data_IF_769980812018
#
_entry.id   IF_769980812018
#
_cell.length_a   1.000
_cell.length_b   1.000
_cell.length_c   1.000
_cell.angle_alpha   90.00
_cell.angle_beta   90.00
_cell.angle_gamma   90.00
#
_symmetry.space_group_name_H-M   'P 1'
#
loop_
_entity.id
_entity.type
_entity.pdbx_description
1 polymer ?
#
# COMPACT_ATOMS: atom_id res chain seq x y z
N UNK A 1 -25.28 4.76 -1.60
CA UNK A 1 -24.08 4.93 -2.53
C UNK A 1 -23.27 4.09 -1.59
N UNK A 2 -23.01 3.28 -2.36
CA UNK A 2 -21.82 2.01 -2.30
C UNK A 2 -20.74 2.61 -2.82
N UNK A 3 -19.27 2.81 -2.10
CA UNK A 3 -18.20 3.32 -2.57
C UNK A 3 -17.39 2.13 -2.80
N UNK A 4 -17.15 1.90 -3.87
CA UNK A 4 -16.31 1.13 -3.80
C UNK A 4 -15.11 0.41 -3.34
N UNK A 5 -14.66 -0.75 -2.89
CA UNK A 5 -13.90 -0.26 -1.53
C UNK A 5 -12.05 -0.67 -2.33
N UNK A 6 -11.10 0.62 -2.45
CA UNK A 6 -10.09 0.89 -3.25
C UNK A 6 -9.16 0.30 -2.77
N UNK A 7 -8.93 -1.39 -1.95
CA UNK A 7 -7.76 -1.78 -1.38
C UNK A 7 -6.77 -2.34 -2.40
N UNK A 8 -5.65 -2.31 -2.20
CA UNK A 8 -4.85 -2.87 -3.51
C UNK A 8 -3.85 -3.60 -2.06
N UNK A 9 -3.66 -4.98 -2.52
CA UNK A 9 -2.49 -5.79 -1.78
C UNK A 9 -1.24 -6.63 -2.83
N UNK A 10 -0.14 -6.41 -2.64
CA UNK A 10 0.63 -6.77 -3.29
C UNK A 10 1.50 -7.73 -2.38
N UNK A 11 2.75 -8.65 -3.19
CA UNK A 11 3.77 -9.29 -2.57
C UNK A 11 4.21 -9.49 -3.17
N UNK A 12 5.95 -8.96 -2.66
CA UNK A 12 7.40 -8.88 -3.48
C UNK A 12 8.19 -9.51 -2.96
N UNK A 13 8.80 -10.63 -3.69
CA UNK A 13 10.03 -11.60 -3.27
C UNK A 13 10.98 -10.96 -3.57
N UNK A 14 11.97 -10.32 -3.08
CA UNK A 14 13.69 -10.36 -3.28
C UNK A 14 14.36 -11.12 -3.59
N UNK A 15 14.81 -11.02 -5.03
CA UNK A 15 15.87 -11.67 -5.57
C UNK A 15 17.21 -11.97 -5.05
N UNK A 16 17.88 -10.85 -4.27
CA UNK A 16 18.94 -10.94 -3.60
C UNK A 16 18.79 -11.44 -2.05
N UNK A 17 17.91 -11.30 -1.53
CA UNK A 17 17.76 -11.24 0.07
C UNK A 17 16.93 -11.84 0.69
N UNK A 18 16.29 -12.96 -0.37
CA UNK A 18 15.34 -13.56 0.10
C UNK A 18 13.87 -13.28 1.10
N UNK A 19 13.87 -11.65 0.77
CA UNK A 19 13.43 -10.48 1.45
C UNK A 19 11.70 -10.70 1.08
N UNK A 20 10.40 -11.31 1.59
CA UNK A 20 9.25 -10.99 1.53
C UNK A 20 8.88 -9.99 1.72
N UNK A 21 8.19 -9.15 1.10
CA UNK A 21 7.88 -7.64 1.21
C UNK A 21 6.41 -7.92 1.13
N UNK A 22 5.03 -7.65 1.77
CA UNK A 22 3.80 -7.27 1.70
C UNK A 22 3.43 -6.00 2.04
N UNK A 23 2.80 -5.97 0.64
CA UNK A 23 2.06 -4.05 0.68
C UNK A 23 0.53 -3.97 0.48
N UNK A 24 -0.11 -2.93 1.64
CA UNK A 24 -1.46 -3.10 1.42
C UNK A 24 -1.57 -1.65 1.68
N UNK A 25 -2.19 -1.18 0.38
CA UNK A 25 -2.89 0.33 0.08
C UNK A 25 -4.44 0.10 0.06
N UNK A 26 -4.72 1.55 0.73
CA UNK A 26 -5.97 1.73 0.78
C UNK A 26 -6.19 3.18 0.11
N UNK A 27 -7.08 3.45 -1.07
CA UNK A 27 -7.51 4.65 -1.45
C UNK A 27 -8.94 5.28 -0.58
N UNK A 28 -8.82 6.69 0.24
CA UNK A 28 -9.77 6.69 -0.04
C UNK A 28 -10.28 7.84 -0.72
N UNK A 29 -11.99 8.45 -0.57
CA UNK A 29 -12.35 9.40 -2.16
C UNK A 29 -11.48 10.50 -1.01
N UNK A 30 -10.97 11.45 -2.31
CA UNK A 30 -10.70 12.83 -2.46
C UNK A 30 -8.74 12.62 -2.59
N UNK A 31 -8.43 12.04 -3.54
CA UNK A 31 -7.54 11.69 -2.98
C UNK A 31 -6.27 11.32 -2.02
N UNK A 32 -6.85 10.85 -0.96
CA UNK A 32 -6.11 10.74 0.35
C UNK A 32 -5.82 9.23 -0.07
N UNK A 33 -4.38 8.42 0.46
CA UNK A 33 -4.04 6.92 0.65
C UNK A 33 -3.70 6.61 1.66
N UNK A 34 -3.61 5.33 2.26
CA UNK A 34 -2.70 4.56 3.49
C UNK A 34 -2.30 3.43 2.78
N UNK A 35 -0.47 3.20 3.03
CA UNK A 35 -0.06 2.49 2.54
C UNK A 35 0.59 1.78 4.00
N UNK A 36 0.10 0.46 3.81
CA UNK A 36 1.00 -0.35 5.36
C UNK A 36 1.82 -1.25 3.92
N UNK A 37 3.38 -0.88 4.46
CA UNK A 37 4.31 -2.04 4.00
C UNK A 37 4.40 -2.87 5.22
N UNK A 38 4.84 -4.42 5.15
CA UNK A 38 5.37 -5.24 5.92
C UNK A 38 6.16 -6.30 5.17
N UNK A 39 7.42 -6.34 5.64
CA UNK A 39 8.81 -6.43 5.15
C UNK A 39 9.84 -7.28 6.35
N UNK A 40 10.18 -8.12 5.75
CA UNK A 40 11.32 -8.75 6.87
C UNK A 40 12.40 -7.55 7.71
N UNK A 41 12.80 -7.01 6.66
CA UNK A 41 13.31 -5.79 7.06
C UNK A 41 12.85 -4.64 7.38
N UNK A 42 11.80 -3.95 6.34
CA UNK A 42 11.15 -3.02 6.00
C UNK A 42 9.79 -2.97 6.58
N UNK A 43 9.48 -2.94 7.66
CA UNK A 43 7.69 -2.49 7.99
C UNK A 43 7.59 -1.26 8.44
N UNK A 44 6.38 -0.39 7.82
CA UNK A 44 6.48 1.06 8.01
C UNK A 44 4.74 1.11 7.52
N UNK A 45 4.36 2.19 7.58
CA UNK A 45 2.93 3.00 7.53
C UNK A 45 2.99 4.01 7.08
N UNK A 46 2.69 4.61 5.56
CA UNK A 46 1.99 5.38 4.63
C UNK A 46 1.18 6.48 4.71
N UNK A 47 0.94 8.03 4.69
CA UNK A 47 -0.10 8.31 4.39
C UNK A 47 -0.11 9.48 3.44
N UNK A 48 -0.75 9.15 2.00
CA UNK A 48 -0.30 9.68 0.55
C UNK A 48 -1.47 10.75 0.29
N UNK A 49 -0.99 11.86 -0.61
CA UNK A 49 -2.23 12.76 -0.79
C UNK A 49 -2.07 12.58 -2.16
N UNK A 50 -2.91 12.39 -3.35
CA UNK A 50 -2.82 12.77 -4.66
C UNK A 50 -4.12 13.37 -5.31
N UNK A 51 -2.97 14.71 -5.69
CA UNK A 51 -3.99 16.08 -6.62
C UNK A 51 -4.21 15.61 -7.85
N UNK A 52 -5.69 15.26 -8.17
CA UNK A 52 -6.20 15.22 -9.78
C UNK A 52 -6.45 16.85 -9.70
N UNK A 53 -5.90 17.10 -11.47
CA UNK A 53 -6.11 18.19 -11.59
C UNK A 53 -7.53 17.72 -12.63
#
# INVERSE_FOLDING_TARGET
>A
TYIAPRVYASYGIGLFDNENVVRVRYDLKRGFGITATSGQRESGVDLSYRFEN
#
